data_IF_947570429843
#
_entry.id   IF_947570429843
#
_cell.length_a   1.000
_cell.length_b   1.000
_cell.length_c   1.000
_cell.angle_alpha   90.00
_cell.angle_beta   90.00
_cell.angle_gamma   90.00
#
_symmetry.space_group_name_H-M   'P 1'
#
loop_
_entity.id
_entity.type
_entity.pdbx_description
1 polymer ?
#
# COMPACT_ATOMS: atom_id res chain seq x y z
N UNK A 1 25.61 -21.90 -50.51
CA UNK A 1 25.57 -23.48 -50.89
C UNK A 1 23.78 -23.70 -50.74
N UNK A 2 23.20 -23.51 -51.95
CA UNK A 2 22.31 -24.38 -52.32
C UNK A 2 20.98 -24.50 -51.48
N UNK A 3 20.00 -23.84 -51.48
CA UNK A 3 19.13 -23.98 -52.97
C UNK A 3 18.72 -25.11 -53.02
N UNK A 4 16.91 -25.23 -52.76
CA UNK A 4 16.63 -25.98 -53.80
C UNK A 4 14.74 -25.44 -53.75
N UNK A 5 14.06 -24.76 -54.39
CA UNK A 5 12.83 -24.71 -54.50
C UNK A 5 12.05 -25.96 -55.58
N UNK A 6 10.82 -25.76 -55.27
CA UNK A 6 10.29 -26.60 -56.17
C UNK A 6 8.53 -26.74 -55.75
N UNK A 7 7.65 -25.93 -57.37
CA UNK A 7 7.35 -25.44 -58.37
C UNK A 7 5.98 -26.59 -57.95
N UNK A 8 4.56 -26.08 -58.39
CA UNK A 8 3.28 -26.67 -58.81
C UNK A 8 3.51 -27.13 -59.92
N UNK A 9 2.35 -28.04 -60.44
CA UNK A 9 1.90 -28.25 -61.35
C UNK A 9 0.23 -27.76 -60.93
N UNK A 10 -0.58 -27.26 -62.11
CA UNK A 10 -1.91 -27.04 -62.90
C UNK A 10 -1.93 -28.52 -63.85
N UNK A 11 -3.20 -29.00 -64.06
CA UNK A 11 -4.01 -29.43 -64.83
C UNK A 11 -5.42 -29.93 -64.85
N UNK A 12 -6.28 -29.47 -65.66
CA UNK A 12 -7.02 -28.96 -66.47
C UNK A 12 -8.33 -29.77 -67.10
N UNK A 13 -9.05 -29.74 -67.18
CA UNK A 13 -10.22 -30.33 -68.14
C UNK A 13 -11.63 -31.22 -67.33
N UNK A 14 -12.37 -31.29 -67.43
CA UNK A 14 -13.75 -30.87 -68.69
C UNK A 14 -14.90 -32.01 -68.66
N UNK A 15 -15.67 -31.60 -68.42
CA UNK A 15 -16.75 -32.28 -69.37
C UNK A 15 -18.14 -32.27 -68.66
N UNK A 16 -19.48 -31.42 -69.70
CA UNK A 16 -20.43 -31.56 -70.04
C UNK A 16 -22.01 -32.93 -69.28
N UNK A 17 -22.58 -32.59 -68.69
CA UNK A 17 -23.99 -33.43 -68.47
C UNK A 17 -25.44 -32.13 -67.98
N UNK A 18 -25.92 -32.07 -69.72
CA UNK A 18 -27.21 -32.13 -69.30
C UNK A 18 -28.14 -33.03 -68.96
N UNK A 19 -28.89 -32.58 -68.02
CA UNK A 19 -30.10 -32.93 -67.37
C UNK A 19 -31.12 -32.51 -67.06
N UNK A 20 -32.08 -32.28 -67.73
CA UNK A 20 -33.49 -31.62 -67.75
C UNK A 20 -34.44 -32.02 -66.12
N UNK A 21 -35.10 -30.22 -66.10
CA UNK A 21 -36.04 -30.11 -65.19
C UNK A 21 -37.09 -31.42 -64.98
N UNK A 22 -37.92 -31.80 -63.75
CA UNK A 22 -38.92 -30.62 -63.51
C UNK A 22 -39.85 -30.28 -62.59
N UNK A 23 -40.49 -28.66 -62.75
CA UNK A 23 -41.58 -27.81 -61.80
C UNK A 23 -42.45 -28.82 -60.86
N UNK A 24 -42.34 -28.33 -59.88
CA UNK A 24 -43.19 -27.46 -59.21
C UNK A 24 -42.77 -27.71 -57.40
N UNK A 25 -42.68 -26.00 -57.34
CA UNK A 25 -42.96 -25.82 -55.79
C UNK A 25 -43.32 -24.29 -55.62
N UNK A 26 -44.76 -24.32 -55.87
CA UNK A 26 -45.00 -23.06 -55.00
C UNK A 26 -44.44 -22.32 -53.80
N UNK A 27 -43.65 -21.61 -53.70
CA UNK A 27 -43.47 -20.93 -52.54
C UNK A 27 -44.37 -19.69 -51.96
N UNK A 28 -45.11 -20.10 -50.80
CA UNK A 28 -45.79 -19.12 -50.35
C UNK A 28 -44.74 -18.13 -50.27
N UNK A 29 -45.03 -17.29 -50.47
CA UNK A 29 -44.27 -15.72 -49.37
C UNK A 29 -45.12 -15.32 -48.73
N UNK A 30 -45.19 -15.93 -47.65
CA UNK A 30 -46.22 -14.83 -46.22
C UNK A 30 -45.62 -13.50 -46.06
N UNK A 31 -46.33 -12.40 -47.54
CA UNK A 31 -45.65 -11.01 -47.25
C UNK A 31 -46.24 -10.64 -45.65
N UNK A 32 -45.17 -10.54 -44.51
CA UNK A 32 -45.03 -9.76 -43.43
C UNK A 32 -45.27 -8.27 -43.58
N UNK A 33 -46.46 -7.60 -43.52
CA UNK A 33 -46.85 -6.27 -43.74
C UNK A 33 -46.28 -5.69 -42.24
N UNK A 34 -45.34 -5.11 -42.17
CA UNK A 34 -44.66 -4.20 -40.83
C UNK A 34 -45.26 -2.93 -41.39
N UNK A 35 -46.26 -2.88 -39.98
CA UNK A 35 -46.58 -1.16 -39.72
C UNK A 35 -45.27 -0.44 -39.71
N UNK A 36 -45.50 0.44 -40.51
CA UNK A 36 -44.12 1.24 -40.25
C UNK A 36 -43.91 1.66 -39.31
N UNK A 37 -45.13 2.25 -38.54
CA UNK A 37 -44.96 2.60 -37.05
C UNK A 37 -44.14 1.85 -36.03
N UNK A 38 -44.25 0.58 -36.61
CA UNK A 38 -43.64 -0.46 -35.52
C UNK A 38 -42.10 -0.62 -35.76
N UNK A 39 -41.98 -0.65 -36.55
CA UNK A 39 -40.35 -0.54 -37.31
C UNK A 39 -39.97 1.38 -36.16
N UNK A 40 -40.25 2.15 -36.49
CA UNK A 40 -39.93 3.51 -36.39
C UNK A 40 -39.97 3.37 -34.54
N UNK A 41 -41.18 3.15 -33.85
CA UNK A 41 -41.07 2.98 -32.41
C UNK A 41 -40.42 2.08 -32.32
N UNK A 42 -39.29 0.96 -32.82
CA UNK A 42 -38.56 0.30 -31.95
C UNK A 42 -36.70 0.71 -32.58
N UNK A 43 -37.23 1.18 -33.58
CA UNK A 43 -35.60 2.56 -34.22
C UNK A 43 -35.38 3.30 -32.34
N UNK A 44 -36.48 4.29 -32.40
CA UNK A 44 -36.71 5.01 -31.25
C UNK A 44 -36.23 4.73 -29.97
N UNK A 45 -36.57 3.32 -30.01
CA UNK A 45 -36.53 2.63 -28.73
C UNK A 45 -34.96 2.27 -28.32
N UNK A 46 -34.13 1.57 -29.25
CA UNK A 46 -33.02 1.14 -29.30
C UNK A 46 -32.13 2.56 -29.31
N UNK A 47 -32.28 3.53 -29.98
CA UNK A 47 -31.46 4.46 -29.94
C UNK A 47 -31.84 5.49 -28.57
N UNK A 48 -32.78 5.42 -27.88
CA UNK A 48 -32.71 6.04 -26.41
C UNK A 48 -32.37 5.22 -25.44
N UNK A 49 -32.48 3.52 -25.64
CA UNK A 49 -31.64 2.79 -24.68
C UNK A 49 -30.20 3.26 -25.03
N UNK A 50 -29.22 3.15 -26.08
CA UNK A 50 -27.95 3.66 -26.53
C UNK A 50 -27.80 4.94 -25.90
N UNK A 51 -28.73 5.60 -25.99
CA UNK A 51 -28.14 7.42 -25.42
C UNK A 51 -28.37 7.24 -24.07
N UNK A 52 -29.40 6.14 -23.39
CA UNK A 52 -29.17 6.16 -22.09
C UNK A 52 -28.03 5.67 -21.11
N UNK A 53 -27.97 4.66 -22.13
CA UNK A 53 -26.11 3.64 -21.72
C UNK A 53 -25.49 4.38 -21.82
N UNK A 54 -25.23 5.26 -23.23
CA UNK A 54 -24.14 6.44 -23.38
C UNK A 54 -23.68 7.81 -22.52
N UNK A 55 -25.20 7.84 -22.25
CA UNK A 55 -25.35 9.25 -20.93
C UNK A 55 -24.78 8.42 -19.93
N UNK A 56 -25.52 7.41 -19.14
CA UNK A 56 -24.71 6.34 -18.12
C UNK A 56 -23.40 6.29 -18.14
N UNK A 57 -22.64 5.82 -19.18
CA UNK A 57 -21.74 5.45 -19.15
C UNK A 57 -20.90 7.02 -19.21
N UNK A 58 -21.29 7.95 -19.44
CA UNK A 58 -20.65 9.23 -19.58
C UNK A 58 -20.45 10.00 -18.25
N UNK A 59 -21.67 9.18 -17.72
CA UNK A 59 -21.75 9.89 -15.81
C UNK A 59 -21.13 8.94 -15.08
N UNK A 60 -20.82 7.56 -15.79
CA UNK A 60 -19.84 7.06 -14.85
C UNK A 60 -18.47 7.00 -14.67
N UNK A 61 -17.58 8.12 -15.63
CA UNK A 61 -16.69 8.85 -15.90
C UNK A 61 -16.49 9.80 -14.86
N UNK A 62 -16.15 9.57 -13.92
CA UNK A 62 -15.67 10.80 -12.67
C UNK A 62 -14.19 11.11 -13.80
N UNK A 63 -14.82 12.34 -13.60
CA UNK A 63 -13.14 12.75 -14.39
C UNK A 63 -11.67 12.90 -13.53
N UNK A 64 -11.16 11.53 -13.60
CA UNK A 64 -9.89 11.26 -13.11
C UNK A 64 -9.09 12.00 -13.31
N UNK A 65 -8.36 12.86 -12.58
CA UNK A 65 -7.10 13.82 -13.42
C UNK A 65 -5.78 12.99 -12.42
N UNK A 66 -4.70 12.99 -13.62
CA UNK A 66 -3.63 12.35 -13.07
C UNK A 66 -2.15 13.85 -12.60
N UNK A 67 -2.22 13.53 -11.33
CA UNK A 67 -1.05 14.28 -10.45
C UNK A 67 0.18 13.57 -10.09
N UNK A 68 1.53 13.91 -10.57
CA UNK A 68 2.63 14.02 -9.73
C UNK A 68 2.81 14.32 -8.58
N UNK A 69 3.01 13.69 -7.85
CA UNK A 69 3.18 14.20 -6.10
C UNK A 69 4.70 15.04 -5.81
N UNK A 70 4.38 16.19 -5.42
CA UNK A 70 5.26 17.35 -4.88
C UNK A 70 5.57 17.09 -4.30
N UNK A 71 6.64 17.35 -2.98
CA UNK A 71 7.55 17.16 -1.52
C UNK A 71 7.18 16.04 -1.00
N UNK A 72 7.60 15.83 0.36
CA UNK A 72 7.78 14.68 0.63
C UNK A 72 6.93 13.98 1.78
N UNK A 73 5.98 14.89 1.79
CA UNK A 73 4.44 14.72 2.86
C UNK A 73 3.86 13.75 3.12
N UNK A 74 4.33 12.88 2.17
CA UNK A 74 3.37 11.67 2.27
C UNK A 74 4.08 10.44 2.13
N UNK A 75 5.54 10.54 1.98
CA UNK A 75 6.12 9.54 2.37
C UNK A 75 6.37 8.58 3.38
N UNK A 76 6.47 7.12 3.39
CA UNK A 76 6.62 6.49 2.71
C UNK A 76 5.69 6.06 1.46
N UNK A 77 4.59 6.45 1.54
CA UNK A 77 3.50 5.92 0.91
C UNK A 77 3.27 6.32 -0.14
N UNK A 78 3.35 7.70 -0.62
CA UNK A 78 3.95 8.83 -1.94
C UNK A 78 5.03 9.13 -1.95
N UNK A 79 5.79 9.03 -2.97
CA UNK A 79 6.99 9.76 -2.85
C UNK A 79 6.99 10.99 -4.05
N UNK A 80 7.53 12.42 -3.56
CA UNK A 80 7.96 13.02 -4.66
C UNK A 80 8.99 12.99 -5.10
N UNK A 81 9.57 13.92 -6.34
CA UNK A 81 10.83 13.54 -6.79
C UNK A 81 12.12 13.35 -5.78
N UNK A 82 12.87 12.17 -6.10
CA UNK A 82 13.55 11.56 -4.91
C UNK A 82 14.81 11.39 -5.95
N UNK A 83 16.07 11.03 -4.85
CA UNK A 83 17.12 10.37 -5.21
C UNK A 83 17.15 9.26 -4.51
N UNK A 84 18.12 8.15 -4.97
CA UNK A 84 18.09 6.85 -4.16
C UNK A 84 19.90 6.70 -3.59
N UNK A 85 19.76 6.46 -2.62
CA UNK A 85 20.95 6.27 -1.53
C UNK A 85 21.52 5.16 -1.60
N UNK A 86 22.33 4.71 -1.72
CA UNK A 86 22.96 3.25 -1.87
C UNK A 86 23.84 3.11 -1.24
N UNK A 87 23.92 1.87 -0.32
CA UNK A 87 24.86 1.16 0.75
C UNK A 87 25.84 0.46 -0.07
N UNK A 88 27.19 1.11 0.06
CA UNK A 88 28.21 0.48 -0.74
C UNK A 88 28.60 -1.30 0.22
N UNK A 89 28.36 -1.13 1.48
CA UNK A 89 28.67 -2.35 2.23
C UNK A 89 27.79 -3.55 2.18
N UNK A 90 26.05 -3.06 2.72
CA UNK A 90 25.25 -3.76 3.04
C UNK A 90 24.57 -3.91 1.16
N UNK A 91 24.38 -2.98 0.42
CA UNK A 91 23.77 -2.89 -0.73
C UNK A 91 22.42 -2.67 -0.92
N UNK A 92 21.98 -1.98 0.35
CA UNK A 92 20.78 -1.45 0.44
C UNK A 92 20.52 0.28 -0.21
N UNK A 93 19.47 -0.30 -0.76
CA UNK A 93 18.68 1.14 -1.40
C UNK A 93 17.41 1.24 -1.24
N UNK A 94 17.67 2.76 -0.84
CA UNK A 94 16.25 3.39 -0.29
C UNK A 94 16.37 4.95 -0.68
N UNK A 95 15.15 5.53 -1.05
CA UNK A 95 14.39 6.59 -1.62
C UNK A 95 14.76 7.73 -0.48
N UNK A 96 15.74 8.59 -0.84
CA UNK A 96 15.98 9.97 -0.28
C UNK A 96 15.08 11.21 -0.83
N UNK A 97 15.08 12.35 -0.03
CA UNK A 97 14.60 13.49 -0.24
C UNK A 97 15.61 14.40 -1.43
N UNK A 98 14.62 14.46 -2.52
CA UNK A 98 15.65 15.66 -3.18
C UNK A 98 16.25 17.17 -2.71
N UNK A 99 15.84 17.39 -1.36
CA UNK A 99 15.92 18.34 -0.89
C UNK A 99 17.40 18.96 -0.04
N UNK A 100 17.84 17.23 0.57
CA UNK A 100 19.15 17.06 1.21
C UNK A 100 20.32 16.78 0.59
N UNK A 101 20.28 17.89 -1.14
CA UNK A 101 21.55 17.42 -1.47
C UNK A 101 22.45 17.51 -0.88
N UNK A 102 23.87 17.14 -0.88
CA UNK A 102 25.39 17.31 -0.40
C UNK A 102 24.94 16.71 1.19
N UNK A 103 23.50 16.31 1.56
CA UNK A 103 24.24 15.36 3.34
C UNK A 103 24.66 14.02 3.23
N UNK A 104 25.71 14.32 3.96
CA UNK A 104 26.35 12.81 3.70
C UNK A 104 25.29 11.76 4.36
N UNK A 105 24.91 10.61 3.23
CA UNK A 105 23.32 9.61 3.73
C UNK A 105 24.51 8.46 4.92
N UNK A 106 24.02 8.31 5.44
CA UNK A 106 24.42 7.01 6.47
C UNK A 106 23.26 6.05 6.22
N UNK A 107 23.59 4.85 6.21
CA UNK A 107 22.67 3.41 6.48
C UNK A 107 22.15 3.68 7.19
N UNK A 108 21.02 3.44 7.39
CA UNK A 108 20.13 3.37 8.56
C UNK A 108 20.24 2.09 9.01
N UNK A 109 20.78 1.00 7.87
CA UNK A 109 20.42 -0.60 8.15
C UNK A 109 21.79 -0.82 8.81
N UNK A 110 23.42 -0.76 8.85
CA UNK A 110 24.32 -0.74 9.08
C UNK A 110 25.49 0.05 9.30
N UNK A 111 25.17 1.55 8.96
CA UNK A 111 25.87 2.78 9.83
C UNK A 111 26.71 2.92 8.75
N UNK A 112 26.99 2.37 7.54
CA UNK A 112 28.27 2.86 6.46
C UNK A 112 27.60 4.04 5.87
N UNK A 113 28.75 4.57 5.14
CA UNK A 113 28.06 5.24 4.14
C UNK A 113 27.30 4.88 3.00
N UNK A 114 26.75 5.99 2.49
CA UNK A 114 25.76 5.35 1.51
C UNK A 114 25.93 6.37 -0.39
N UNK A 115 26.33 5.93 -0.82
CA UNK A 115 26.35 7.12 -2.08
C UNK A 115 24.63 6.98 -2.81
N UNK A 116 24.78 8.58 -3.08
CA UNK A 116 23.62 8.85 -3.70
C UNK A 116 23.79 9.14 -5.09
N UNK A 117 22.57 7.78 -5.65
CA UNK A 117 22.58 7.83 -7.26
C UNK A 117 22.52 9.41 -8.07
N UNK A 118 23.59 9.69 -8.90
CA UNK A 118 23.22 10.98 -9.63
C UNK A 118 21.68 10.95 -10.25
N UNK A 119 21.07 12.26 -10.69
CA UNK A 119 20.02 12.93 -10.95
C UNK A 119 18.43 12.16 -10.40
N UNK A 120 17.68 12.92 -10.52
CA UNK A 120 16.15 12.75 -9.56
C UNK A 120 15.47 11.90 -10.17
N UNK A 121 14.67 10.61 -9.56
CA UNK A 121 13.62 9.67 -9.73
C UNK A 121 12.54 10.08 -9.95
N UNK A 122 11.86 9.72 -10.37
CA UNK A 122 10.54 10.29 -11.16
C UNK A 122 9.43 9.94 -9.79
N UNK A 123 8.56 11.15 -9.74
CA UNK A 123 7.60 11.14 -8.72
C UNK A 123 6.86 10.25 -8.63
N UNK A 124 6.07 9.35 -7.91
CA UNK A 124 4.74 8.63 -7.41
C UNK A 124 3.33 9.82 -8.38
N UNK A 125 3.10 8.94 -9.46
CA UNK A 125 2.01 9.19 -10.16
C UNK A 125 0.65 8.81 -9.62
N UNK A 126 -0.52 9.96 -9.72
CA UNK A 126 -1.71 9.17 -8.87
C UNK A 126 -3.04 9.85 -9.96
N UNK A 127 -3.79 9.01 -9.62
CA UNK A 127 -5.21 9.34 -10.25
C UNK A 127 -5.94 10.34 -8.48
N UNK A 128 -6.43 11.16 -9.19
CA UNK A 128 -7.59 12.25 -8.46
C UNK A 128 -8.72 11.88 -8.91
N UNK A 129 -9.73 10.85 -8.31
CA UNK A 129 -11.05 10.70 -8.79
C UNK A 129 -11.92 11.53 -8.36
N UNK A 130 -11.97 13.29 -8.87
CA UNK A 130 -12.84 13.99 -8.58
C UNK A 130 -14.01 13.67 -8.12
N UNK A 131 -14.83 14.61 -6.90
CA UNK A 131 -15.21 14.53 -6.17
C UNK A 131 -16.91 15.43 -6.90
N UNK A 132 -18.08 14.91 -7.16
CA UNK A 132 -18.95 15.07 -7.69
C UNK A 132 -19.69 15.63 -6.50
N UNK A 133 -19.85 17.74 -6.57
CA UNK A 133 -20.66 18.35 -5.58
C UNK A 133 -22.02 17.65 -5.59
N UNK A 134 -22.54 16.81 -5.18
CA UNK A 134 -24.31 16.82 -5.04
C UNK A 134 -24.60 17.73 -4.14
N UNK A 135 -25.87 19.01 -5.26
CA UNK A 135 -26.22 19.90 -4.74
C UNK A 135 -26.34 20.55 -3.37
N UNK A 136 -25.91 21.00 -2.49
CA UNK A 136 -26.22 21.26 -0.62
C UNK A 136 -27.42 21.45 -0.59
N UNK A 137 -28.10 21.25 -1.22
CA UNK A 137 -30.43 21.69 -1.36
C UNK A 137 -30.77 20.13 -1.00
N UNK A 138 -29.98 19.08 -1.43
CA UNK A 138 -30.31 17.76 -1.60
C UNK A 138 -30.29 16.69 -0.57
N UNK A 139 -29.08 16.66 0.26
CA UNK A 139 -28.42 16.27 1.47
C UNK A 139 -28.24 16.50 2.84
N UNK A 140 -29.16 16.77 3.71
CA UNK A 140 -28.73 17.17 4.99
C UNK A 140 -27.49 16.53 5.65
N UNK A 141 -27.33 15.00 5.54
CA UNK A 141 -27.24 14.25 6.68
C UNK A 141 -26.30 12.99 5.99
N UNK A 142 -26.29 12.84 4.27
CA UNK A 142 -25.33 11.90 3.94
C UNK A 142 -23.86 11.95 3.84
N UNK A 143 -22.78 10.81 4.27
CA UNK A 143 -21.27 11.53 3.99
C UNK A 143 -21.05 11.32 2.38
N UNK A 144 -19.64 12.36 2.52
CA UNK A 144 -19.02 12.36 1.35
C UNK A 144 -18.94 11.40 0.45
N UNK A 145 -19.07 11.35 -0.96
CA UNK A 145 -19.29 10.01 -1.28
C UNK A 145 -18.18 10.52 -2.74
N UNK A 146 -17.30 9.50 -3.11
CA UNK A 146 -16.75 9.88 -4.42
C UNK A 146 -17.39 8.23 -5.32
N UNK A 147 -18.26 8.54 -6.16
CA UNK A 147 -19.25 7.72 -6.78
C UNK A 147 -20.58 7.24 -5.56
N UNK A 148 -20.26 6.14 -6.03
CA UNK A 148 -21.46 5.41 -4.69
C UNK A 148 -20.52 5.12 -3.31
N UNK A 149 -19.03 5.31 -3.39
CA UNK A 149 -18.18 5.08 -1.90
C UNK A 149 -18.36 6.01 -0.93
N UNK A 150 -18.63 6.03 0.41
CA UNK A 150 -17.94 6.96 1.12
C UNK A 150 -16.61 7.05 1.21
N UNK A 151 -16.26 8.27 1.78
CA UNK A 151 -15.40 8.23 2.87
C UNK A 151 -15.05 7.60 3.70
N UNK A 152 -13.48 7.52 3.97
CA UNK A 152 -13.42 6.09 5.09
C UNK A 152 -12.06 7.20 5.83
N UNK A 153 -12.11 6.24 6.93
CA UNK A 153 -10.46 6.27 8.06
C UNK A 153 -9.20 5.89 6.92
N UNK A 154 -8.26 6.54 6.42
CA UNK A 154 -7.42 6.12 5.74
C UNK A 154 -7.32 5.56 4.40
N UNK A 155 -8.47 6.86 3.89
CA UNK A 155 -8.52 7.55 2.60
C UNK A 155 -7.75 8.12 2.16
N UNK A 156 -6.86 8.28 0.90
CA UNK A 156 -5.50 9.40 1.04
C UNK A 156 -6.61 10.43 0.16
N UNK A 157 -6.82 11.49 0.35
CA UNK A 157 -7.21 12.65 -0.43
C UNK A 157 -6.76 13.62 -0.67
N UNK A 158 -6.82 14.63 -2.44
CA UNK A 158 -6.64 15.69 -2.72
C UNK A 158 -7.52 17.01 -1.86
N UNK A 159 -6.87 17.75 -1.28
CA UNK A 159 -7.20 18.75 -0.54
C UNK A 159 -7.12 20.35 -1.28
N UNK A 160 -7.98 21.06 -0.96
CA UNK A 160 -7.09 22.50 -1.84
C UNK A 160 -6.46 23.20 -0.65
N UNK A 161 -5.09 23.60 -0.89
CA UNK A 161 -4.23 24.47 -0.44
C UNK A 161 -4.62 26.00 -0.46
N UNK A 162 -3.85 26.62 -0.21
CA UNK A 162 -3.90 28.22 -0.19
C UNK A 162 -3.40 28.28 -1.88
N UNK A 163 -2.22 27.92 -2.14
CA UNK A 163 -1.54 28.01 -3.68
C UNK A 163 -1.50 27.39 -4.47
N UNK A 164 -1.66 25.68 -3.67
CA UNK A 164 -1.85 24.42 -4.42
C UNK A 164 -2.45 22.97 -3.52
N UNK A 165 -3.20 22.39 -4.59
CA UNK A 165 -3.90 20.98 -4.05
C UNK A 165 -2.78 20.13 -2.92
N UNK A 166 -2.65 19.50 -1.79
CA UNK A 166 -2.05 18.78 -1.33
C UNK A 166 -2.59 17.85 -0.88
N UNK A 167 -1.97 16.47 -1.05
CA UNK A 167 -2.34 14.73 -0.41
C UNK A 167 -2.32 14.57 0.70
N UNK A 168 -3.04 14.30 1.27
CA UNK A 168 -3.16 13.64 2.83
C UNK A 168 -4.15 12.69 2.83
N UNK A 169 -3.74 12.15 4.23
CA UNK A 169 -4.85 10.45 4.45
C UNK A 169 -5.86 11.58 6.07
N UNK A 170 -6.99 10.73 5.38
CA UNK A 170 -8.24 10.95 6.70
C UNK A 170 -7.68 10.25 7.49
N UNK A 171 -7.66 10.86 8.82
CA UNK A 171 -7.62 10.30 9.69
C UNK A 171 -8.74 10.19 11.11
N UNK A 172 -9.62 11.26 10.79
CA UNK A 172 -10.94 11.45 11.31
C UNK A 172 -11.63 11.80 10.26
N UNK A 173 -13.37 11.79 10.68
CA UNK A 173 -14.84 11.62 9.83
C UNK A 173 -15.24 12.83 10.66
N UNK A 174 -16.47 13.25 9.73
CA UNK A 174 -17.60 14.11 10.43
C UNK A 174 -18.22 13.19 11.82
N UNK A 175 -18.12 14.24 12.87
CA UNK A 175 -18.67 13.63 14.01
C UNK A 175 -17.67 12.79 15.01
N UNK A 176 -16.39 12.40 14.69
CA UNK A 176 -15.63 11.60 15.58
C UNK A 176 -14.73 12.76 16.64
N UNK A 177 -14.16 11.91 17.70
CA UNK A 177 -13.64 12.77 18.30
C UNK A 177 -12.05 12.78 18.34
N UNK A 178 -10.89 13.88 18.31
CA UNK A 178 -9.62 13.53 18.23
C UNK A 178 -9.04 13.67 19.39
N UNK A 179 -8.81 12.59 20.03
CA UNK A 179 -8.08 13.24 21.34
C UNK A 179 -6.15 11.99 21.24
N UNK A 180 -5.90 12.50 22.45
CA UNK A 180 -4.41 12.56 22.70
C UNK A 180 -4.17 11.44 23.80
N UNK A 181 -3.35 10.09 23.79
CA UNK A 181 -3.30 9.51 24.45
C UNK A 181 -1.04 9.57 24.47
N UNK A 182 -0.31 10.38 25.55
CA UNK A 182 0.61 10.89 25.52
C UNK A 182 0.68 11.70 24.16
N UNK A 183 1.65 11.33 23.46
CA UNK A 183 1.73 12.32 21.90
C UNK A 183 0.88 11.85 20.84
N UNK A 184 0.40 10.18 20.72
CA UNK A 184 -0.14 9.64 19.93
C UNK A 184 -1.74 10.45 19.67
N UNK A 185 -2.04 10.32 18.63
CA UNK A 185 -3.46 10.92 17.89
C UNK A 185 -4.36 9.41 18.19
N UNK A 186 -5.09 9.40 18.46
CA UNK A 186 -6.43 8.88 19.07
C UNK A 186 -8.13 9.48 18.07
N UNK A 187 -8.30 8.56 17.78
CA UNK A 187 -10.12 8.77 17.10
C UNK A 187 -10.96 7.92 17.87
N UNK A 188 -11.91 8.25 18.34
CA UNK A 188 -12.70 7.81 19.55
C UNK A 188 -12.18 6.77 20.70
N UNK A 189 -11.27 7.21 21.39
CA UNK A 189 -10.48 6.73 22.10
C UNK A 189 -9.60 5.43 21.49
N UNK A 190 -9.85 5.34 20.43
CA UNK A 190 -9.23 4.23 19.64
C UNK A 190 -7.75 4.75 18.95
N UNK A 191 -6.94 3.94 18.22
CA UNK A 191 -5.72 3.71 17.89
C UNK A 191 -6.34 4.45 16.28
N UNK A 192 -5.57 5.35 15.55
CA UNK A 192 -5.82 5.29 13.63
C UNK A 192 -5.87 3.90 13.42
N UNK A 193 -5.12 3.23 13.64
CA UNK A 193 -4.71 1.79 12.80
C UNK A 193 -5.75 1.07 12.80
N UNK A 194 -6.19 0.85 14.28
CA UNK A 194 -7.94 0.29 14.59
C UNK A 194 -8.71 0.60 13.73
N UNK A 195 -9.22 1.62 13.71
CA UNK A 195 -9.90 2.51 12.95
C UNK A 195 -9.72 2.37 11.26
N UNK A 196 -8.78 1.98 10.65
CA UNK A 196 -8.08 2.15 9.24
C UNK A 196 -7.39 0.38 8.66
N UNK A 197 -8.42 -0.32 9.77
CA UNK A 197 -8.09 -1.97 8.61
C UNK A 197 -6.77 -2.19 8.10
N UNK A 198 -5.87 -2.66 8.71
CA UNK A 198 -4.51 -3.25 8.27
C UNK A 198 -4.11 -2.59 6.77
N UNK A 199 -3.21 -1.78 6.53
CA UNK A 199 -2.79 -0.93 5.56
C UNK A 199 -1.59 -1.67 5.33
N UNK A 200 -0.87 -1.69 4.38
CA UNK A 200 0.21 -2.49 4.21
C UNK A 200 1.18 -1.02 3.68
N UNK A 201 0.48 -0.19 2.99
CA UNK A 201 0.91 1.27 2.60
C UNK A 201 1.87 2.15 3.74
N UNK A 202 1.01 2.04 5.18
CA UNK A 202 1.29 2.45 6.19
C UNK A 202 2.99 1.94 6.95
N UNK A 203 3.45 0.87 6.37
CA UNK A 203 4.58 0.30 6.59
C UNK A 203 5.82 1.23 6.68
N UNK A 204 7.00 1.17 7.22
CA UNK A 204 8.28 1.26 7.21
C UNK A 204 9.32 0.96 7.16
N UNK A 205 9.86 -0.06 5.98
CA UNK A 205 10.69 -1.21 6.23
C UNK A 205 11.77 -0.99 7.52
N UNK A 206 11.90 -1.67 8.31
CA UNK A 206 12.83 -2.02 9.67
C UNK A 206 14.42 -2.01 9.32
N UNK A 207 13.62 -3.69 9.02
CA UNK A 207 14.96 -4.61 8.15
C UNK A 207 14.24 -5.41 6.90
N UNK A 208 15.46 -5.89 6.34
CA UNK A 208 14.52 -6.97 5.27
C UNK A 208 16.21 -8.18 5.48
N UNK A 209 15.91 -9.18 5.07
CA UNK A 209 16.56 -9.89 5.40
C UNK A 209 17.24 -9.96 3.47
N UNK A 210 16.60 -9.86 2.54
CA UNK A 210 16.73 -9.17 1.07
C UNK A 210 17.90 -8.97 0.76
N UNK A 211 17.98 -7.80 1.92
CA UNK A 211 19.34 -6.94 2.05
C UNK A 211 20.79 -7.73 2.26
N UNK A 212 20.48 -8.63 3.19
CA UNK A 212 21.68 -8.39 3.68
C UNK A 212 22.59 -9.69 3.06
N UNK A 213 24.40 -9.17 2.94
CA UNK A 213 24.85 -9.99 1.80
C UNK A 213 25.69 -11.23 2.98
N UNK A 214 25.64 -11.91 1.61
CA UNK A 214 26.21 -13.74 2.08
C UNK A 214 27.89 -13.19 3.14
N UNK A 215 28.45 -12.50 2.38
CA UNK A 215 29.72 -12.66 3.01
C UNK A 215 29.81 -11.75 4.51
N UNK A 216 28.63 -11.47 4.70
CA UNK A 216 28.61 -10.49 6.58
C UNK A 216 27.37 -11.12 7.44
N UNK A 217 27.82 -12.40 7.21
CA UNK A 217 27.24 -13.18 8.27
C UNK A 217 27.22 -12.75 9.88
N UNK A 218 27.98 -11.42 10.18
CA UNK A 218 28.48 -10.81 11.36
C UNK A 218 27.14 -9.75 11.27
N UNK A 219 27.02 -9.32 10.75
CA UNK A 219 25.68 -8.98 10.11
C UNK A 219 24.09 -9.36 10.37
N UNK A 220 24.37 -10.47 9.96
CA UNK A 220 23.10 -11.08 10.21
C UNK A 220 22.09 -10.50 11.38
N UNK A 221 20.61 -10.16 11.24
CA UNK A 221 19.99 -9.63 12.57
C UNK A 221 18.84 -10.71 12.80
N UNK A 222 19.39 -12.10 11.96
CA UNK A 222 17.90 -13.32 12.57
C UNK A 222 19.04 -14.16 12.99
N UNK A 223 18.83 -14.26 13.99
CA UNK A 223 19.60 -16.40 14.53
C UNK A 223 18.60 -16.61 15.76
N UNK A 224 19.03 -18.06 15.29
CA UNK A 224 18.20 -18.88 16.08
C UNK A 224 18.54 -20.67 16.40
N UNK A 225 18.28 -20.95 17.12
CA UNK A 225 18.46 -22.59 17.62
C UNK A 225 17.18 -23.10 17.28
N UNK A 226 17.77 -24.47 16.33
CA UNK A 226 16.89 -25.32 15.35
C UNK A 226 16.50 -24.62 14.21
N UNK A 227 16.90 -23.68 13.30
CA UNK A 227 16.34 -22.82 12.36
C UNK A 227 18.01 -23.55 11.61
N UNK A 228 18.01 -23.91 10.66
CA UNK A 228 19.21 -23.65 9.64
C UNK A 228 18.92 -22.42 8.13
N UNK A 229 19.97 -21.85 7.75
CA UNK A 229 19.61 -20.72 6.83
C UNK A 229 20.60 -21.29 5.41
N UNK A 230 19.95 -21.84 4.64
CA UNK A 230 20.46 -22.02 3.52
C UNK A 230 21.00 -21.09 2.30
N UNK A 231 21.85 -21.11 1.37
CA UNK A 231 22.61 -20.05 0.77
C UNK A 231 21.44 -19.10 -0.15
N UNK A 232 20.40 -19.65 -0.62
CA UNK A 232 18.95 -18.80 -1.19
C UNK A 232 18.69 -18.26 -0.12
N UNK A 233 19.22 -18.11 1.23
CA UNK A 233 18.63 -17.24 2.46
C UNK A 233 16.92 -17.58 2.59
N UNK A 234 17.11 -18.93 2.34
CA UNK A 234 15.77 -19.47 3.19
C UNK A 234 16.20 -20.18 4.29
N UNK A 235 15.00 -19.69 5.56
CA UNK A 235 15.40 -20.36 6.55
C UNK A 235 14.26 -21.62 6.68
N UNK A 236 14.87 -22.79 7.32
CA UNK A 236 13.96 -23.68 8.00
C UNK A 236 14.31 -24.46 9.16
N UNK A 237 12.91 -24.63 9.69
CA UNK A 237 12.85 -25.47 11.06
C UNK A 237 11.76 -26.84 10.70
N UNK A 238 11.99 -27.51 11.88
CA UNK A 238 11.54 -28.99 11.65
C UNK A 238 11.51 -28.71 13.37
N UNK A 239 11.71 -27.93 13.98
CA UNK A 239 11.51 -28.05 15.56
C UNK A 239 11.13 -26.64 16.25
N UNK A 240 10.80 -26.60 17.50
CA UNK A 240 10.12 -25.48 17.94
C UNK A 240 10.71 -24.70 18.58
N UNK A 241 12.49 -24.52 18.19
CA UNK A 241 13.14 -23.35 18.17
C UNK A 241 12.90 -22.01 17.95
N UNK A 242 13.51 -21.18 18.45
CA UNK A 242 13.11 -19.37 18.24
C UNK A 242 13.94 -19.10 16.94
N UNK A 243 13.21 -18.37 16.19
CA UNK A 243 14.17 -17.48 15.19
C UNK A 243 13.93 -16.25 15.74
N UNK A 244 15.27 -15.38 15.91
CA UNK A 244 14.90 -14.29 16.53
C UNK A 244 15.81 -13.08 15.76
N UNK A 245 14.71 -11.84 15.51
CA UNK A 245 15.42 -10.72 15.40
C UNK A 245 16.17 -9.98 15.95
N UNK A 246 17.56 -9.54 16.06
CA UNK A 246 18.01 -8.67 16.83
C UNK A 246 18.04 -7.36 16.22
N UNK A 247 18.02 -6.27 16.84
CA UNK A 247 18.25 -5.26 16.14
C UNK A 247 19.07 -4.18 16.39
N UNK A 248 19.65 -3.33 15.65
CA UNK A 248 21.09 -2.68 15.96
C UNK A 248 20.76 -1.27 15.79
N UNK A 249 20.88 -0.31 15.78
CA UNK A 249 21.11 1.04 15.81
C UNK A 249 22.14 1.64 15.29
N UNK A 250 22.31 2.47 14.23
CA UNK A 250 23.02 3.23 13.93
C UNK A 250 23.02 4.78 14.99
N UNK A 251 21.99 4.85 15.55
CA UNK A 251 21.88 5.86 16.48
C UNK A 251 22.71 5.23 18.11
N UNK A 252 23.03 3.78 17.50
CA UNK A 252 23.23 3.85 19.27
C UNK A 252 25.10 3.09 18.81
N UNK A 253 25.61 3.85 17.91
CA UNK A 253 26.85 2.98 17.46
C UNK A 253 26.95 1.80 17.07
N UNK A 254 26.05 0.76 16.17
CA UNK A 254 25.30 -0.30 15.62
C UNK A 254 25.20 -1.27 17.29
N UNK A 255 25.03 -0.60 18.46
CA UNK A 255 24.51 -1.57 19.13
C UNK A 255 23.26 -2.49 19.31
N UNK A 256 22.89 -3.44 19.89
CA UNK A 256 22.03 -3.59 20.10
C UNK A 256 20.64 -2.67 20.67
N UNK A 257 19.47 -2.32 20.00
CA UNK A 257 18.28 -1.45 20.29
C UNK A 257 17.16 -1.65 20.54
N UNK A 258 16.56 -0.68 20.97
CA UNK A 258 14.78 -1.31 19.95
C UNK A 258 14.64 -0.26 18.72
N UNK A 259 13.64 -0.85 18.27
CA UNK A 259 13.95 -0.27 16.21
C UNK A 259 12.74 1.28 16.68
N UNK A 260 13.23 2.55 16.24
CA UNK A 260 13.26 3.48 16.23
C UNK A 260 11.88 3.91 15.22
N UNK A 261 11.83 5.22 15.26
CA UNK A 261 10.74 5.90 14.86
C UNK A 261 11.24 6.35 13.57
N UNK A 262 12.34 5.96 12.88
CA UNK A 262 12.74 6.84 11.77
C UNK A 262 11.98 6.82 11.06
N UNK A 263 12.40 8.25 10.00
CA UNK A 263 11.96 7.95 8.34
C UNK A 263 13.43 8.35 7.65
N UNK A 264 13.90 7.32 7.47
CA UNK A 264 15.44 7.30 6.34
C UNK A 264 15.09 8.18 4.85
N UNK A 265 13.56 8.33 4.47
CA UNK A 265 13.59 9.38 3.67
C UNK A 265 13.94 10.78 3.84
N UNK A 266 13.80 10.89 5.17
CA UNK A 266 14.58 12.32 5.49
C UNK A 266 15.65 12.56 6.36
N UNK A 267 16.67 12.47 5.24
CA UNK A 267 17.92 11.84 5.91
C UNK A 267 18.88 12.99 6.40
N UNK A 268 18.56 14.36 5.96
CA UNK A 268 18.90 15.92 6.71
C UNK A 268 18.04 15.81 8.07
N UNK A 269 17.49 15.47 8.27
CA UNK A 269 16.15 15.41 9.52
C UNK A 269 16.65 15.31 10.85
N UNK A 270 17.39 16.08 11.81
CA UNK A 270 17.79 15.77 13.17
C UNK A 270 16.67 15.92 13.82
N UNK A 271 16.06 15.13 14.61
CA UNK A 271 15.09 14.83 16.01
C UNK A 271 15.47 13.81 16.76
N UNK A 272 14.65 14.22 17.80
CA UNK A 272 14.58 13.38 19.15
C UNK A 272 13.62 11.97 18.44
N UNK A 273 14.05 10.72 18.25
CA UNK A 273 13.83 9.50 18.04
C UNK A 273 12.71 8.85 19.40
N UNK A 274 11.90 8.31 18.96
CA UNK A 274 11.33 7.47 19.90
C UNK A 274 10.68 5.85 19.64
N UNK A 275 10.57 4.82 20.40
CA UNK A 275 10.61 3.85 20.16
C UNK A 275 9.51 3.59 19.69
N UNK A 276 9.47 2.82 18.50
CA UNK A 276 8.35 2.53 17.45
C UNK A 276 7.81 1.11 18.45
N UNK A 277 6.22 1.42 18.45
CA UNK A 277 5.14 0.74 18.81
C UNK A 277 4.25 0.06 18.41
N UNK A 278 4.26 -0.30 17.25
CA UNK A 278 3.84 -1.50 16.26
C UNK A 278 4.95 -1.96 15.45
N UNK A 279 4.86 -3.06 15.19
CA UNK A 279 5.62 -3.60 14.34
C UNK A 279 5.14 -4.56 13.30
N UNK A 280 5.21 -5.32 12.16
CA UNK A 280 4.72 -5.53 11.32
C UNK A 280 5.74 -6.88 10.63
N UNK A 281 5.47 -8.14 10.21
CA UNK A 281 6.24 -9.04 9.94
C UNK A 281 5.93 -9.32 8.77
N UNK A 282 6.19 -9.75 7.69
CA UNK A 282 5.86 -9.80 6.24
C UNK A 282 7.02 -10.71 6.11
N UNK A 283 6.34 -12.56 5.23
CA UNK A 283 7.61 -13.42 5.22
C UNK A 283 6.53 -14.20 3.98
N UNK A 284 7.48 -14.82 2.74
CA UNK A 284 6.99 -15.89 2.20
C UNK A 284 7.27 -17.38 3.08
N UNK A 285 6.02 -18.09 3.22
CA UNK A 285 5.81 -19.27 4.13
C UNK A 285 5.62 -20.45 3.42
N UNK A 286 6.46 -21.65 3.38
CA UNK A 286 6.29 -23.01 2.39
C UNK A 286 6.01 -23.81 3.66
N UNK A 287 4.93 -24.33 3.62
CA UNK A 287 4.93 -25.86 4.09
C UNK A 287 4.46 -27.10 3.74
N UNK A 288 4.98 -27.96 3.61
CA UNK A 288 4.90 -29.31 2.80
C UNK A 288 2.85 -29.55 3.15
N UNK A 289 3.10 -29.60 4.29
CA UNK A 289 1.56 -30.44 4.97
C UNK A 289 0.52 -29.36 5.76
N UNK A 290 0.19 -29.59 6.82
CA UNK A 290 -0.13 -28.15 7.77
C UNK A 290 0.64 -28.02 8.85
N UNK A 291 1.01 -26.29 8.62
CA UNK A 291 1.76 -26.26 9.58
C UNK A 291 1.34 -25.16 10.49
N UNK A 292 1.97 -24.55 11.93
CA UNK A 292 1.53 -23.97 12.62
C UNK A 292 2.93 -22.78 13.19
N UNK A 293 2.44 -21.25 12.93
CA UNK A 293 3.50 -20.52 13.17
C UNK A 293 3.30 -19.77 14.95
N UNK A 294 3.85 -19.37 15.47
CA UNK A 294 3.79 -17.81 16.82
C UNK A 294 4.74 -17.21 16.13
N UNK A 295 4.19 -16.03 16.05
CA UNK A 295 5.17 -14.81 16.11
C UNK A 295 4.61 -13.73 17.15
N UNK A 296 5.97 -13.56 17.62
CA UNK A 296 5.95 -13.17 19.15
C UNK A 296 6.33 -11.41 18.71
N UNK A 297 6.17 -10.49 19.35
CA UNK A 297 6.83 -8.94 19.18
C UNK A 297 6.60 -8.58 20.73
N UNK A 298 7.48 -7.46 20.89
CA UNK A 298 7.80 -6.97 21.93
C UNK A 298 7.41 -5.45 21.86
N UNK A 299 6.40 -5.31 22.41
CA UNK A 299 5.65 -3.47 22.24
C UNK A 299 5.45 -2.48 23.78
N UNK A 300 6.11 -2.13 23.86
CA UNK A 300 5.96 -1.34 24.66
C UNK A 300 6.18 -1.68 26.01
N UNK A 301 6.76 -2.31 26.59
CA UNK A 301 7.07 -3.14 27.68
C UNK A 301 6.41 -4.57 28.26
N UNK A 302 5.65 -5.20 26.89
CA UNK A 302 4.60 -6.39 26.57
C UNK A 302 5.26 -7.29 25.76
N UNK A 303 4.81 -8.44 25.86
CA UNK A 303 5.21 -9.59 24.68
C UNK A 303 3.61 -9.56 24.36
N UNK A 304 3.72 -9.82 23.20
CA UNK A 304 2.18 -9.96 22.12
C UNK A 304 2.26 -10.75 20.92
N UNK A 305 1.97 -11.93 21.13
CA UNK A 305 1.92 -12.97 20.19
C UNK A 305 0.56 -13.03 18.56
N UNK A 306 1.07 -13.58 17.92
CA UNK A 306 0.10 -13.82 16.65
C UNK A 306 -0.16 -15.53 16.22
N UNK A 307 -0.80 -16.54 16.45
CA UNK A 307 -0.89 -17.86 15.70
C UNK A 307 -1.16 -17.56 14.40
N UNK A 308 -0.25 -18.29 13.72
CA UNK A 308 -0.98 -18.17 12.02
C UNK A 308 -0.54 -19.80 11.68
N UNK A 309 -2.40 -20.53 11.38
CA UNK A 309 -2.02 -21.76 10.48
C UNK A 309 -1.55 -21.74 9.12
N UNK A 310 -0.71 -22.40 8.55
CA UNK A 310 0.29 -22.01 7.56
C UNK A 310 -0.48 -23.46 6.87
N UNK A 311 -0.79 -23.32 5.27
CA UNK A 311 -0.81 -24.76 4.00
C UNK A 311 -0.38 -24.34 3.02
N UNK A 312 0.49 -25.15 2.73
CA UNK A 312 1.24 -25.11 1.25
C UNK A 312 1.73 -23.74 1.41
N UNK A 313 2.15 -22.93 0.05
CA UNK A 313 2.59 -21.47 -0.20
C UNK A 313 1.97 -20.36 0.44
N UNK A 314 2.37 -19.54 1.36
CA UNK A 314 1.68 -18.77 1.86
C UNK A 314 2.47 -17.11 2.18
N UNK A 315 1.44 -16.42 2.07
CA UNK A 315 1.94 -15.06 2.42
C UNK A 315 1.75 -14.45 3.78
N UNK A 316 2.82 -14.77 4.37
CA UNK A 316 2.60 -14.22 5.73
C UNK A 316 2.29 -12.96 6.09
N UNK A 317 1.78 -12.09 7.04
CA UNK A 317 1.83 -10.46 6.75
C UNK A 317 1.01 -10.52 8.45
N UNK A 318 2.01 -10.44 9.55
CA UNK A 318 1.13 -10.18 10.63
C UNK A 318 1.45 -9.02 11.54
N UNK A 319 0.49 -8.25 12.17
CA UNK A 319 0.94 -6.99 12.97
C UNK A 319 1.14 -7.12 14.39
N UNK A 320 1.68 -6.47 15.25
CA UNK A 320 1.84 -6.66 16.59
C UNK A 320 -0.13 -5.98 16.80
N UNK A 321 -0.12 -5.29 16.03
CA UNK A 321 -2.05 -5.00 16.56
C UNK A 321 -3.42 -6.12 16.82
N UNK A 322 -2.68 -7.23 15.75
CA UNK A 322 -3.91 -8.49 15.81
C UNK A 322 -3.07 -9.58 17.09
N UNK A 323 -2.33 -9.19 17.63
CA UNK A 323 -1.41 -9.94 18.63
C UNK A 323 -2.22 -9.47 19.56
N UNK A 324 -2.53 -11.16 20.78
CA UNK A 324 -2.49 -11.26 22.28
C UNK A 324 -1.48 -11.16 23.18
N UNK A 325 -1.81 -10.83 23.96
CA UNK A 325 -0.26 -10.90 25.23
C UNK A 325 -0.31 -12.21 25.66
N UNK A 326 0.79 -13.35 25.41
CA UNK A 326 1.55 -14.12 25.39
C UNK A 326 2.60 -14.26 27.07
N UNK A 327 2.68 -15.14 27.77
CA UNK A 327 3.18 -15.18 28.96
C UNK A 327 4.48 -15.10 28.46
N UNK A 328 5.06 -16.17 27.44
CA UNK A 328 6.90 -16.16 27.57
C UNK A 328 7.07 -16.05 25.95
N UNK A 329 8.45 -15.40 25.73
CA UNK A 329 8.79 -15.45 23.89
C UNK A 329 10.69 -15.14 24.79
N UNK A 330 11.57 -15.29 23.87
CA UNK A 330 12.38 -14.61 24.24
C UNK A 330 12.55 -12.90 23.79
N UNK A 331 11.87 -12.23 23.83
CA UNK A 331 11.64 -11.36 23.07
C UNK A 331 12.39 -10.18 24.57
N UNK A 332 12.40 -8.97 23.73
CA UNK A 332 12.97 -7.82 24.30
C UNK A 332 13.26 -6.32 23.46
N UNK A 333 13.10 -5.01 23.71
CA UNK A 333 13.67 -4.28 23.53
C UNK A 333 14.66 -4.36 22.03
N UNK A 334 15.59 -4.99 22.29
CA UNK A 334 16.80 -5.35 21.69
C UNK A 334 16.43 -6.71 20.31
N UNK A 335 15.33 -7.60 21.28
CA UNK A 335 15.04 -8.55 20.17
C UNK A 335 13.73 -8.56 20.28
N UNK A 336 13.38 -7.72 18.70
CA UNK A 336 12.03 -7.10 19.00
C UNK A 336 10.84 -8.21 18.69
N UNK A 337 11.41 -8.88 17.53
CA UNK A 337 10.14 -10.20 17.50
C UNK A 337 11.16 -11.41 17.07
N UNK A 338 10.08 -12.46 17.08
CA UNK A 338 10.77 -13.61 17.65
C UNK A 338 9.41 -14.65 16.82
N UNK A 339 10.00 -15.76 15.89
CA UNK A 339 8.93 -16.87 15.13
C UNK A 339 9.70 -18.67 15.95
N UNK A 340 8.57 -18.97 16.30
CA UNK A 340 9.02 -20.49 16.10
C UNK A 340 7.44 -21.20 15.24
N UNK A 341 7.73 -22.58 15.16
CA UNK A 341 6.91 -23.18 14.71
C UNK A 341 6.61 -24.16 15.83
N UNK A 342 5.33 -24.47 15.64
CA UNK A 342 4.37 -24.74 16.61
C UNK A 342 3.96 -26.41 16.62
N UNK A 343 4.07 -26.70 15.16
CA UNK A 343 3.43 -27.73 14.15
C UNK A 343 3.83 -27.93 12.74
N UNK A 344 4.49 -28.77 12.45
CA UNK A 344 5.12 -28.65 10.80
C UNK A 344 6.20 -28.62 10.81
N UNK A 345 6.70 -28.88 9.29
CA UNK A 345 8.16 -28.27 8.97
C UNK A 345 8.09 -26.72 8.05
N UNK A 346 8.44 -26.22 8.48
CA UNK A 346 8.43 -24.63 7.75
C UNK A 346 9.61 -23.86 7.25
N UNK A 347 9.35 -23.61 6.24
CA UNK A 347 10.25 -22.83 5.21
C UNK A 347 10.09 -21.72 5.47
N UNK A 348 11.13 -20.25 5.58
CA UNK A 348 10.46 -18.70 5.38
C UNK A 348 11.52 -18.75 4.34
N UNK A 349 11.12 -17.11 3.68
CA UNK A 349 12.40 -16.36 3.04
C UNK A 349 11.23 -15.62 3.11
N UNK A 350 12.00 -14.11 2.28
CA UNK A 350 11.91 -12.83 2.39
C UNK A 350 11.63 -12.23 3.29
N UNK A 351 12.40 -12.30 4.82
CA UNK A 351 11.86 -11.82 5.82
C UNK A 351 11.64 -10.35 6.11
N UNK A 352 10.83 -9.62 6.22
CA UNK A 352 10.83 -8.27 6.14
C UNK A 352 10.08 -7.85 7.45
N UNK A 353 10.76 -7.16 8.23
CA UNK A 353 10.36 -6.09 9.42
C UNK A 353 9.96 -4.83 9.04
N UNK A 354 8.83 -4.28 9.30
CA UNK A 354 8.87 -3.25 9.12
C UNK A 354 8.00 -2.59 10.82
N UNK A 355 8.25 -1.70 10.51
CA UNK A 355 7.48 -0.68 11.70
C UNK A 355 6.36 0.49 10.88
N UNK A 356 5.35 0.60 11.65
CA UNK A 356 3.93 1.17 11.18
C UNK A 356 4.07 2.73 12.03
N UNK A 357 3.78 3.57 10.49
CA UNK A 357 3.35 4.69 11.00
C UNK A 357 2.41 5.33 11.99
N UNK A 358 2.83 5.80 13.37
CA UNK A 358 2.50 6.22 14.19
C UNK A 358 1.81 7.71 14.04
N UNK A 359 0.61 8.59 13.79
CA UNK A 359 0.39 9.56 13.81
C UNK A 359 0.31 10.20 15.46
N UNK A 360 1.14 11.23 15.40
CA UNK A 360 1.36 11.78 16.86
C UNK A 360 1.68 13.51 16.64
N UNK A 361 1.62 13.67 17.40
CA UNK A 361 2.01 15.33 17.53
C UNK A 361 3.55 15.39 18.02
N UNK A 362 4.00 16.36 17.23
CA UNK A 362 5.28 16.98 16.83
C UNK A 362 5.49 17.91 17.89
N UNK A 363 7.22 17.65 18.33
CA UNK A 363 7.37 18.90 19.67
C UNK A 363 6.99 20.20 20.11
N UNK A 364 6.47 20.77 19.02
CA UNK A 364 6.31 21.96 18.18
C UNK A 364 4.95 21.87 18.60
N UNK A 365 3.66 20.99 17.89
CA UNK A 365 2.26 21.18 17.85
C UNK A 365 1.36 21.30 18.95
N UNK A 366 0.25 22.32 19.12
CA UNK A 366 -0.48 22.82 20.03
C UNK A 366 -1.36 21.50 20.75
N UNK A 367 -0.80 21.20 21.74
CA UNK A 367 -1.76 20.20 23.21
C UNK A 367 -2.85 20.32 23.44
N UNK A 368 -3.07 21.95 23.18
CA UNK A 368 -4.34 22.50 24.16
C UNK A 368 -5.24 22.80 23.08
N UNK A 369 -5.40 22.63 22.26
CA UNK A 369 -6.12 22.27 20.86
C UNK A 369 -6.93 20.79 21.10
N UNK A 370 -6.12 19.80 21.91
CA UNK A 370 -7.07 18.52 22.35
C UNK A 370 -7.95 18.62 23.22
N UNK A 371 -9.20 17.80 23.54
CA UNK A 371 -9.50 16.92 22.31
C UNK A 371 -9.88 17.84 21.25
N UNK A 372 -10.29 17.38 19.82
CA UNK A 372 -11.25 17.85 18.87
C UNK A 372 -12.24 17.09 18.38
N UNK A 373 -13.36 17.42 18.65
CA UNK A 373 -14.94 17.11 18.20
C UNK A 373 -14.93 17.74 16.60
N UNK A 374 -14.85 16.95 15.74
CA UNK A 374 -15.79 17.27 14.38
C UNK A 374 -16.93 17.50 14.50
N UNK A 375 -17.10 18.25 13.24
CA UNK A 375 -18.50 19.37 13.09
C UNK A 375 -18.92 18.26 12.44
N UNK A 376 -19.90 18.27 11.71
CA UNK A 376 -20.95 17.87 10.67
C UNK A 376 -20.51 17.76 9.11
N UNK A 377 -18.86 18.47 8.82
CA UNK A 377 -18.76 18.51 7.72
C UNK A 377 -17.27 18.98 7.77
N UNK A 378 -16.36 18.44 9.16
CA UNK A 378 -15.17 18.44 8.89
C UNK A 378 -14.53 17.42 8.87
N UNK A 379 -13.61 17.50 8.70
CA UNK A 379 -12.69 15.94 8.44
C UNK A 379 -11.09 16.60 9.47
N UNK A 380 -10.42 15.64 9.54
CA UNK A 380 -8.81 15.74 10.56
C UNK A 380 -8.16 14.66 9.42
N UNK A 381 -6.79 15.35 8.75
CA UNK A 381 -6.17 15.24 7.70
C UNK A 381 -4.53 15.07 8.19
N UNK A 382 -3.88 13.68 7.91
CA UNK A 382 -2.09 13.98 8.36
C UNK A 382 -1.79 13.70 6.90
N UNK A 383 0.05 13.60 6.91
CA UNK A 383 0.70 13.41 5.85
C UNK A 383 1.48 11.50 6.58
N UNK A 384 1.54 11.30 6.09
CA UNK A 384 2.41 10.13 6.07
C UNK A 384 3.70 10.44 6.79
N UNK A 385 4.38 10.72 6.02
CA UNK A 385 5.61 11.50 6.81
C UNK A 385 5.83 12.46 8.10
N UNK A 386 5.16 11.97 8.81
CA UNK A 386 5.04 12.30 10.52
C UNK A 386 5.51 13.83 11.14
N UNK A 387 6.72 13.31 10.58
CA UNK A 387 7.99 14.81 11.14
C UNK A 387 7.57 16.06 10.44
N UNK A 388 7.61 15.76 9.23
CA UNK A 388 7.71 17.20 8.17
C UNK A 388 6.40 17.45 7.59
N UNK A 389 5.50 16.55 7.69
CA UNK A 389 3.89 16.81 6.98
C UNK A 389 3.49 18.48 7.58
N UNK A 390 3.08 19.62 6.52
CA UNK A 390 1.94 20.63 6.87
C UNK A 390 0.63 20.23 6.93
N UNK A 391 -0.19 19.47 8.25
CA UNK A 391 -1.83 19.01 8.24
C UNK A 391 -2.15 19.37 9.12
N UNK A 392 -3.42 18.66 9.68
CA UNK A 392 -4.24 19.23 10.74
C UNK A 392 -3.62 19.63 11.74
N UNK A 393 -2.65 19.15 11.94
CA UNK A 393 -1.96 19.20 13.55
C UNK A 393 -1.68 20.95 13.52
N UNK A 394 -1.62 21.18 12.39
CA UNK A 394 -0.52 22.87 11.91
C UNK A 394 -1.71 23.81 11.81
N UNK A 395 -2.97 23.36 10.63
CA UNK A 395 -3.90 24.22 10.21
C UNK A 395 -5.44 23.60 11.01
N UNK A 396 -5.45 22.78 11.69
CA UNK A 396 -6.83 22.43 12.28
C UNK A 396 -7.79 21.43 11.16
N UNK A 397 -8.73 21.17 11.58
CA UNK A 397 -9.73 20.82 11.00
C UNK A 397 -10.05 21.40 9.32
N UNK A 398 -10.37 20.73 8.40
CA UNK A 398 -10.62 21.10 6.75
C UNK A 398 -12.39 21.10 6.97
N UNK A 399 -12.39 21.67 5.96
CA UNK A 399 -14.28 21.26 5.64
C UNK A 399 -14.10 20.62 4.39
N UNK A 400 -15.71 19.83 4.49
CA UNK A 400 -16.11 19.06 3.55
C UNK A 400 -15.48 19.27 1.63
N UNK A 401 -15.83 20.55 1.74
CA UNK A 401 -15.13 21.42 0.19
C UNK A 401 -14.05 21.60 -0.56
N UNK A 402 -12.86 21.76 0.70
CA UNK A 402 -11.70 21.47 0.62
C UNK A 402 -11.24 19.89 0.00
N UNK A 403 -11.97 19.03 0.21
CA UNK A 403 -11.81 17.40 -0.49
C UNK A 403 -12.03 17.83 -2.07
N UNK A 404 -10.96 17.94 -3.05
CA UNK A 404 -11.41 17.70 -4.10
C UNK A 404 -11.41 16.37 -4.70
N UNK A 405 -10.57 15.39 -4.44
CA UNK A 405 -11.30 13.59 -4.71
C UNK A 405 -10.68 13.12 -3.67
N UNK A 406 -10.65 11.62 -4.15
CA UNK A 406 -10.18 10.34 -3.65
C UNK A 406 -8.66 10.53 -4.41
N UNK A 407 -7.90 9.77 -4.01
CA UNK A 407 -6.72 9.55 -4.76
C UNK A 407 -6.03 8.10 -4.72
N UNK A 408 -5.66 7.38 -5.63
CA UNK A 408 -5.50 6.24 -6.27
C UNK A 408 -3.95 6.20 -6.47
N UNK A 409 -3.39 5.40 -6.29
CA UNK A 409 -1.46 5.27 -6.29
C UNK A 409 -2.03 4.61 -8.28
N UNK A 410 -1.17 4.59 -9.18
CA UNK A 410 -1.04 4.27 -10.61
C UNK A 410 0.30 3.98 -10.58
N UNK A 411 1.33 4.52 -10.24
CA UNK A 411 2.80 4.20 -10.46
C UNK A 411 3.60 4.74 -9.62
N UNK A 412 4.24 3.87 -8.96
CA UNK A 412 5.85 3.50 -7.84
C UNK A 412 6.91 3.00 -8.39
N UNK A 413 7.26 4.04 -8.72
CA UNK A 413 8.90 4.10 -9.35
C UNK A 413 9.83 3.50 -8.38
#
# INVERSE_FOLDING_TARGET
MLDHAGKLPNDDSGTQGEHAVPLSLQKHVRRWKYRPSVVVASFVMVFAAIFIGWAGWKRGMASAVRFAIHGPSMAPTLLGEHQIAKCVDCGLNWPIDISDEGTSVICFHCGDRATVENGAHAASVVLVHAYEHVDASKSISSPLRIGDVPLRIGDVVAISGEDMMRIKRIIALPGDLVELRGASLLVNGETIHNAMRAQDDLNVPASSLVFELDNRRELSRWHGEGWQRNKQRVWTSEDSGWLMYRHRSIYQRNQPSCIWDDYPYNAGLSRKLQPARRLALNANVVCEDQGRLEVVFWIGGRMVGVTCDVNGPYALNVSSDDAVAVEFAPVSAQTPVAIRVLEGSVQLSCLQLARQIEYRLRPHDDRARYPIRLGRREYFVVGDNVPVSLDSRDFGVIQERAIKGRVELIESH
#
